data_IF_352486370281
#
_entry.id   IF_352486370281
#
_cell.length_a   1.000
_cell.length_b   1.000
_cell.length_c   1.000
_cell.angle_alpha   90.00
_cell.angle_beta   90.00
_cell.angle_gamma   90.00
#
_symmetry.space_group_name_H-M   'P 1'
#
loop_
_entity.id
_entity.type
_entity.pdbx_description
1 polymer ?
#
# COMPACT_ATOMS: atom_id res chain seq x y z
N UNK A 1 1.54 4.51 8.16
CA UNK A 1 0.45 3.37 8.28
C UNK A 1 0.18 3.99 9.69
N UNK A 2 -0.59 4.89 10.02
CA UNK A 2 -0.76 5.50 11.52
C UNK A 2 -2.23 6.10 11.22
N UNK A 3 -2.69 6.11 12.34
CA UNK A 3 -3.80 7.07 12.40
C UNK A 3 -3.34 8.07 13.09
N UNK A 4 -2.88 9.52 12.75
CA UNK A 4 -2.64 10.52 13.35
C UNK A 4 -3.46 11.01 14.41
N UNK A 5 -4.93 10.56 14.53
CA UNK A 5 -5.45 11.35 15.49
C UNK A 5 -5.97 10.15 17.31
N UNK A 6 -5.10 8.86 16.48
CA UNK A 6 -5.44 7.93 17.80
C UNK A 6 -3.54 7.80 18.00
N UNK A 7 -3.08 7.96 16.89
CA UNK A 7 -1.32 7.32 17.53
C UNK A 7 -1.80 5.87 16.61
N UNK A 8 -2.29 5.22 16.36
CA UNK A 8 -2.71 3.38 16.58
C UNK A 8 -2.02 3.22 14.88
N UNK A 9 -1.53 1.89 14.50
CA UNK A 9 -1.15 1.43 13.49
C UNK A 9 -2.32 1.63 13.04
N UNK A 10 -2.42 1.60 11.30
CA UNK A 10 -3.79 1.36 10.47
C UNK A 10 -2.79 -0.21 10.05
N UNK A 11 -4.38 -1.11 10.11
CA UNK A 11 -3.59 -2.48 10.05
C UNK A 11 -2.93 -2.42 8.45
N UNK A 12 -2.14 -3.30 8.15
CA UNK A 12 -1.55 -3.02 7.13
C UNK A 12 -2.30 -3.98 5.62
N UNK A 13 -3.23 -4.66 5.62
CA UNK A 13 -4.46 -5.31 4.93
C UNK A 13 -5.23 -4.22 4.35
N UNK A 14 -5.47 -3.05 5.19
CA UNK A 14 -6.23 -1.80 5.06
C UNK A 14 -5.91 -1.43 3.84
N UNK A 15 -4.02 -1.13 3.78
CA UNK A 15 -3.67 -0.27 2.56
C UNK A 15 -4.00 -0.99 1.07
N UNK A 16 -3.76 -2.64 0.87
CA UNK A 16 -3.59 -2.97 0.32
C UNK A 16 -5.17 -3.32 -0.52
N UNK A 17 -6.13 -3.29 0.74
CA UNK A 17 -7.77 -2.87 0.31
C UNK A 17 -8.38 -2.03 -0.62
N UNK A 18 -7.75 -0.72 -0.31
CA UNK A 18 -8.02 0.45 -0.71
C UNK A 18 -7.19 0.46 -2.44
N UNK A 19 -5.97 0.00 -2.64
CA UNK A 19 -4.99 -0.08 -3.55
C UNK A 19 -6.41 -0.57 -4.22
N UNK A 20 -6.43 -1.96 -4.35
CA UNK A 20 -7.03 -2.95 -4.83
C UNK A 20 -8.63 -1.85 -5.54
N UNK A 21 -9.42 -1.36 -4.28
CA UNK A 21 -10.45 -0.68 -5.03
C UNK A 21 -10.26 0.61 -5.69
N UNK A 22 -9.25 1.51 -5.67
CA UNK A 22 -8.95 2.29 -6.32
C UNK A 22 -8.53 1.56 -8.11
N UNK A 23 -7.81 1.13 -7.96
CA UNK A 23 -7.19 -0.21 -9.11
C UNK A 23 -8.68 -0.25 -10.14
N UNK A 24 -9.52 -1.09 -9.23
CA UNK A 24 -10.32 -1.41 -9.48
C UNK A 24 -11.65 0.04 -10.48
N UNK A 25 -11.23 0.96 -10.27
CA UNK A 25 -12.02 2.36 -10.66
C UNK A 25 -11.33 3.01 -11.56
N UNK A 26 -10.27 2.50 -12.39
CA UNK A 26 -9.41 2.64 -13.13
C UNK A 26 -7.99 3.96 -12.73
N UNK A 27 -7.87 3.71 -11.72
CA UNK A 27 -7.25 4.76 -10.81
C UNK A 27 -5.35 4.08 -10.51
N UNK A 28 -4.72 4.79 -11.47
CA UNK A 28 -3.38 4.42 -11.43
C UNK A 28 -2.49 4.71 -10.55
N UNK A 29 -2.69 6.19 -9.96
CA UNK A 29 -1.43 7.19 -9.35
C UNK A 29 -2.23 6.97 -7.64
N UNK A 30 -1.30 6.28 -7.42
CA UNK A 30 -1.50 6.68 -5.93
C UNK A 30 -0.33 6.47 -4.75
N UNK A 31 -0.46 6.55 -3.47
CA UNK A 31 0.78 6.96 -2.84
C UNK A 31 0.03 6.24 -1.19
N UNK A 32 0.86 6.44 -0.41
CA UNK A 32 0.62 6.43 1.20
C UNK A 32 1.23 7.12 2.08
N UNK A 33 1.08 7.76 3.24
CA UNK A 33 1.65 8.86 4.31
C UNK A 33 1.15 7.90 5.66
N UNK A 34 2.12 7.96 6.46
CA UNK A 34 3.97 7.90 6.22
C UNK A 34 4.24 6.76 6.27
N UNK A 35 5.30 6.70 5.62
CA UNK A 35 6.17 5.56 5.68
C UNK A 35 6.99 5.31 6.61
N UNK A 36 6.42 4.27 7.83
CA UNK A 36 7.72 4.14 8.82
C UNK A 36 8.14 2.61 8.55
N UNK A 37 9.35 3.32 7.55
CA UNK A 37 10.12 1.94 7.35
C UNK A 37 11.82 1.51 8.32
N UNK A 38 11.36 2.35 9.43
CA UNK A 38 12.63 1.61 10.53
C UNK A 38 11.26 0.29 10.84
N UNK A 39 9.97 0.81 11.39
CA UNK A 39 8.72 -0.32 12.13
C UNK A 39 8.13 -1.50 10.98
N UNK A 40 9.12 -1.38 9.71
CA UNK A 40 8.60 -2.26 8.37
C UNK A 40 6.89 -1.55 8.10
N UNK A 41 6.17 -0.66 8.54
CA UNK A 41 4.78 -0.05 8.62
C UNK A 41 4.23 0.85 7.60
N UNK A 42 3.84 0.58 5.94
CA UNK A 42 3.49 -0.74 6.23
C UNK A 42 4.52 -2.24 5.38
N UNK A 43 4.40 -3.21 6.10
CA UNK A 43 5.18 -4.37 5.58
C UNK A 43 5.98 -4.14 3.96
N UNK A 44 7.14 -4.25 3.73
CA UNK A 44 7.58 -4.19 2.20
C UNK A 44 7.13 -4.89 1.38
N UNK A 45 6.79 -6.27 1.99
CA UNK A 45 6.15 -7.09 1.00
C UNK A 45 4.58 -6.82 0.59
N UNK A 46 3.71 -6.50 2.23
CA UNK A 46 2.70 -5.83 1.27
C UNK A 46 2.49 -4.62 0.48
N UNK A 47 3.35 -3.78 0.51
CA UNK A 47 3.72 -2.62 -0.25
C UNK A 47 3.88 -2.48 -1.60
N UNK A 48 4.60 -3.40 -1.73
CA UNK A 48 5.40 -4.22 -2.86
C UNK A 48 3.92 -4.87 -3.54
N UNK A 49 3.27 -5.84 -2.88
CA UNK A 49 2.36 -6.69 -3.48
C UNK A 49 1.13 -5.81 -4.17
N UNK A 50 0.84 -4.41 -3.68
CA UNK A 50 -0.37 -3.81 -3.52
C UNK A 50 -0.06 -2.76 -4.42
N UNK A 51 1.62 -2.34 -5.03
CA UNK A 51 1.83 -1.01 -5.68
C UNK A 51 3.00 -1.12 -6.53
N UNK A 52 3.41 -2.00 -6.62
CA UNK A 52 4.75 -2.43 -7.55
C UNK A 52 4.30 -2.22 -9.23
N UNK A 53 4.62 -1.25 -9.69
CA UNK A 53 4.21 -1.18 -11.11
C UNK A 53 5.36 -2.08 -12.31
N UNK A 54 5.85 -3.00 -11.42
CA UNK A 54 6.62 -3.83 -11.71
C UNK A 54 5.41 -5.22 -12.57
N UNK A 55 4.23 -5.11 -11.84
CA UNK A 55 3.53 -6.47 -12.19
C UNK A 55 2.46 -5.74 -13.60
N UNK A 56 2.76 -4.45 -14.46
CA UNK A 56 1.81 -4.00 -15.17
C UNK A 56 3.10 -3.86 -16.44
N UNK A 57 3.03 -4.29 -17.64
CA UNK A 57 1.68 -4.82 -18.36
C UNK A 57 2.27 -6.21 -18.37
N UNK A 58 3.25 -7.15 -17.72
CA UNK A 58 3.68 -7.99 -17.59
C UNK A 58 3.78 -8.74 -15.94
N UNK A 59 3.53 -9.78 -14.90
CA UNK A 59 4.21 -9.59 -13.69
C UNK A 59 5.65 -10.44 -14.13
N UNK A 60 6.29 -9.63 -13.28
CA UNK A 60 8.17 -10.46 -12.89
C UNK A 60 7.87 -12.04 -12.92
N UNK A 61 8.80 -12.81 -13.66
CA UNK A 61 9.02 -14.24 -14.03
C UNK A 61 9.68 -14.86 -12.83
#
# INVERSE_FOLDING_TARGET
TVDWRSGQPIPAGRLRAQIRQLQAQGVHHFAWYPDDFIADQPSTRDARAAMSAGNFPYPEK
#
